data_IF_574230245609
#
_entry.id   IF_574230245609
#
_cell.length_a   1.000
_cell.length_b   1.000
_cell.length_c   1.000
_cell.angle_alpha   90.00
_cell.angle_beta   90.00
_cell.angle_gamma   90.00
#
_symmetry.space_group_name_H-M   'P 1'
#
loop_
_entity.id
_entity.type
_entity.pdbx_description
1 polymer ?
#
# COMPACT_ATOMS: atom_id res chain seq x y z
N UNK A 1 53.31 -2.85 -14.10
CA UNK A 1 52.69 -3.26 -12.69
C UNK A 1 51.55 -4.04 -12.97
N UNK A 2 51.60 -5.57 -12.40
CA UNK A 2 50.97 -6.60 -12.59
C UNK A 2 49.28 -6.34 -12.84
N UNK A 3 48.89 -6.98 -13.99
CA UNK A 3 47.34 -6.56 -13.63
C UNK A 3 46.67 -8.21 -12.94
N UNK A 4 46.65 -7.77 -11.60
CA UNK A 4 45.78 -9.35 -11.17
C UNK A 4 44.48 -9.55 -11.38
N UNK A 5 44.57 -9.87 -12.65
CA UNK A 5 43.15 -11.05 -13.14
C UNK A 5 43.55 -12.48 -12.83
N UNK A 6 44.25 -12.52 -11.60
CA UNK A 6 43.52 -14.06 -10.88
C UNK A 6 42.94 -13.88 -9.56
N UNK A 7 41.18 -14.58 -10.63
CA UNK A 7 40.24 -15.13 -10.01
C UNK A 7 40.48 -16.39 -9.07
N UNK A 8 41.09 -16.50 -8.34
CA UNK A 8 41.89 -17.47 -7.43
C UNK A 8 40.73 -18.07 -6.47
N UNK A 9 39.59 -17.34 -6.18
CA UNK A 9 38.77 -17.62 -5.52
C UNK A 9 37.17 -17.87 -6.01
N UNK A 10 36.69 -18.64 -5.40
CA UNK A 10 35.58 -19.11 -5.84
C UNK A 10 34.51 -19.36 -4.84
N UNK A 11 32.66 -19.53 -4.74
CA UNK A 11 32.20 -19.96 -4.06
C UNK A 11 31.93 -21.20 -4.31
N UNK A 12 31.74 -22.27 -3.43
CA UNK A 12 31.56 -23.76 -3.69
C UNK A 12 30.90 -24.56 -2.93
N UNK A 13 30.03 -25.51 -3.35
CA UNK A 13 29.19 -26.15 -2.35
C UNK A 13 30.41 -26.92 -1.66
N UNK A 14 30.16 -26.77 0.15
CA UNK A 14 30.39 -27.38 1.00
C UNK A 14 28.97 -28.34 1.86
N UNK A 15 29.20 -28.95 1.99
CA UNK A 15 28.26 -29.66 3.09
C UNK A 15 29.06 -29.06 4.68
N UNK A 16 28.09 -28.40 5.26
CA UNK A 16 28.21 -27.48 6.23
C UNK A 16 27.39 -28.15 7.50
N UNK A 17 27.33 -28.43 8.35
CA UNK A 17 26.82 -28.64 9.87
C UNK A 17 26.08 -27.42 10.37
N UNK A 18 25.19 -26.92 9.91
CA UNK A 18 24.82 -25.27 10.84
C UNK A 18 24.19 -25.98 11.83
N UNK A 19 25.03 -26.89 12.60
CA UNK A 19 24.22 -27.20 14.30
C UNK A 19 25.36 -26.34 15.06
N UNK A 20 25.32 -25.66 15.85
CA UNK A 20 26.16 -24.11 16.58
C UNK A 20 25.65 -24.38 18.26
N UNK A 21 26.90 -24.60 18.55
CA UNK A 21 27.11 -24.55 20.21
C UNK A 21 26.13 -22.88 20.73
N UNK A 22 25.97 -22.93 22.13
CA UNK A 22 25.02 -21.45 22.34
C UNK A 22 26.24 -20.18 21.95
N UNK A 23 27.38 -20.73 22.70
CA UNK A 23 28.59 -19.47 22.55
C UNK A 23 29.03 -19.32 21.08
N UNK A 24 28.92 -19.83 20.22
CA UNK A 24 28.67 -19.57 18.72
C UNK A 24 27.97 -18.69 18.34
N UNK A 25 26.55 -19.29 18.41
CA UNK A 25 25.29 -18.46 18.47
C UNK A 25 25.27 -17.47 18.62
N UNK A 26 25.76 -17.06 20.28
CA UNK A 26 25.96 -15.34 20.58
C UNK A 26 26.97 -14.68 19.75
N UNK A 27 28.21 -15.05 19.60
CA UNK A 27 29.07 -15.07 18.65
C UNK A 27 28.70 -14.42 17.63
N UNK A 28 27.99 -15.41 16.46
CA UNK A 28 27.50 -15.29 15.25
C UNK A 28 26.08 -14.01 15.61
N UNK A 29 25.61 -13.84 16.07
CA UNK A 29 24.34 -13.35 16.63
C UNK A 29 25.22 -11.13 16.80
N UNK A 30 26.42 -11.78 17.14
CA UNK A 30 26.94 -10.36 17.33
C UNK A 30 27.51 -9.79 16.29
N UNK A 31 28.22 -10.61 14.85
CA UNK A 31 28.73 -10.16 13.73
C UNK A 31 27.98 -9.74 13.53
N UNK A 32 26.60 -10.47 13.16
CA UNK A 32 25.14 -10.17 12.33
C UNK A 32 25.20 -8.52 12.54
N UNK A 33 24.95 -8.00 13.92
CA UNK A 33 24.39 -6.78 14.78
C UNK A 33 25.51 -5.54 13.84
N UNK A 34 26.53 -6.18 14.25
CA UNK A 34 27.98 -5.21 14.32
C UNK A 34 27.84 -5.34 12.55
N UNK A 35 28.18 -5.86 11.51
CA UNK A 35 27.48 -6.01 9.94
C UNK A 35 27.07 -5.38 9.43
N UNK A 36 25.69 -5.54 10.13
CA UNK A 36 24.50 -4.62 9.52
C UNK A 36 24.13 -3.27 10.16
N UNK A 37 25.30 -2.79 11.19
CA UNK A 37 25.42 -1.80 11.31
C UNK A 37 26.49 -0.60 10.43
N UNK A 38 27.62 -1.82 10.22
CA UNK A 38 28.68 -1.24 9.50
C UNK A 38 27.70 -1.12 8.07
N UNK A 39 27.11 -1.52 7.40
CA UNK A 39 26.23 -1.67 5.61
C UNK A 39 25.65 -0.13 5.87
N UNK A 40 24.84 0.07 7.22
CA UNK A 40 24.27 1.36 7.23
C UNK A 40 25.35 2.43 7.96
N UNK A 41 26.05 2.53 8.06
CA UNK A 41 27.43 4.07 8.39
C UNK A 41 27.92 3.67 6.63
N UNK A 42 28.14 2.52 5.48
CA UNK A 42 28.67 3.10 4.28
C UNK A 42 27.53 3.09 3.42
N UNK A 43 26.12 3.59 4.40
CA UNK A 43 25.05 3.86 3.44
C UNK A 43 24.39 2.78 2.61
N UNK A 44 24.44 1.40 2.80
CA UNK A 44 24.48 0.21 1.60
C UNK A 44 23.04 -0.19 2.74
N UNK A 45 21.70 -0.21 2.13
CA UNK A 45 20.65 -0.54 2.47
C UNK A 45 20.82 -2.43 2.38
N UNK A 46 20.58 -3.14 3.21
CA UNK A 46 20.48 -4.95 3.43
C UNK A 46 19.37 -4.70 2.21
N UNK A 47 17.98 -4.61 2.59
CA UNK A 47 17.59 -4.92 1.55
C UNK A 47 17.98 -4.08 -0.01
N UNK A 48 18.64 -3.29 -0.17
CA UNK A 48 18.63 -2.86 -1.74
C UNK A 48 19.76 -3.76 -2.16
N UNK A 49 20.79 -4.07 -1.12
CA UNK A 49 21.49 -5.56 -1.35
C UNK A 49 20.65 -6.93 -1.76
N UNK A 50 19.85 -7.14 -1.34
CA UNK A 50 18.75 -8.41 -1.60
C UNK A 50 17.69 -8.41 -2.47
N UNK A 51 17.82 -6.87 -3.62
CA UNK A 51 16.68 -6.98 -4.36
C UNK A 51 17.06 -7.24 -5.92
N UNK A 52 18.54 -7.37 -5.76
CA UNK A 52 19.29 -7.47 -7.04
C UNK A 52 19.55 -9.03 -7.17
N UNK A 53 19.57 -9.75 -8.19
CA UNK A 53 20.13 -11.04 -8.28
C UNK A 53 21.06 -11.36 -8.76
N UNK A 54 21.94 -11.24 -8.55
CA UNK A 54 24.38 -11.17 -9.24
C UNK A 54 24.14 -12.54 -9.96
N UNK A 55 24.62 -12.67 -11.04
CA UNK A 55 25.12 -13.98 -11.37
C UNK A 55 26.22 -14.66 -10.48
N UNK A 56 26.10 -16.36 -10.77
CA UNK A 56 27.08 -16.62 -10.07
C UNK A 56 28.43 -16.16 -10.43
N UNK A 57 28.77 -16.41 -11.78
CA UNK A 57 29.83 -15.85 -12.21
C UNK A 57 30.24 -14.49 -11.60
N UNK A 58 29.49 -13.25 -11.98
CA UNK A 58 29.73 -12.07 -11.47
C UNK A 58 30.14 -11.64 -9.73
N UNK A 59 29.46 -12.70 -9.32
CA UNK A 59 29.59 -12.56 -7.56
C UNK A 59 30.93 -13.33 -7.37
N UNK A 60 31.40 -14.31 -8.08
CA UNK A 60 32.94 -15.00 -8.47
C UNK A 60 34.02 -13.53 -8.11
N UNK A 61 33.78 -12.45 -9.66
CA UNK A 61 34.69 -11.74 -9.24
C UNK A 61 34.66 -10.98 -8.77
N UNK A 62 33.12 -10.53 -8.07
CA UNK A 62 33.62 -9.45 -6.98
C UNK A 62 34.19 -9.99 -5.53
N UNK A 63 34.21 -11.07 -5.35
CA UNK A 63 34.64 -11.40 -4.01
C UNK A 63 36.06 -11.70 -4.43
N UNK A 64 36.30 -11.58 -5.82
CA UNK A 64 37.95 -11.58 -5.49
C UNK A 64 38.13 -10.05 -5.97
N UNK A 65 37.62 -9.36 -6.56
CA UNK A 65 37.66 -7.82 -6.19
C UNK A 65 37.82 -7.75 -4.85
N UNK A 66 36.80 -8.01 -4.19
CA UNK A 66 36.69 -7.51 -2.65
C UNK A 66 38.07 -7.93 -1.54
N UNK A 67 38.47 -9.05 -2.24
CA UNK A 67 39.92 -9.71 -1.20
C UNK A 67 40.76 -9.53 -1.97
N UNK A 68 41.42 -8.39 -3.07
CA UNK A 68 42.18 -7.91 -3.53
C UNK A 68 42.37 -6.71 -3.21
N UNK A 69 41.28 -5.84 -2.98
CA UNK A 69 40.93 -4.74 -2.24
C UNK A 69 41.60 -4.67 -1.05
N UNK A 70 41.38 -5.54 -0.12
CA UNK A 70 41.30 -5.55 1.12
C UNK A 70 42.83 -5.87 1.67
N UNK A 71 43.32 -6.39 0.62
CA UNK A 71 45.05 -6.75 0.70
C UNK A 71 45.93 -5.05 0.16
N UNK A 72 45.07 -4.33 -0.35
CA UNK A 72 45.86 -2.81 -0.43
C UNK A 72 45.35 -1.97 0.48
N UNK A 73 46.25 -1.58 0.97
CA UNK A 73 45.98 -0.55 2.35
C UNK A 73 45.70 0.56 2.03
N UNK A 74 46.29 1.21 1.09
CA UNK A 74 45.52 2.53 0.26
C UNK A 74 44.35 2.79 -0.05
N UNK A 75 43.74 1.42 -0.58
CA UNK A 75 42.98 1.37 -1.04
C UNK A 75 41.57 1.21 0.24
N UNK A 76 42.05 0.27 1.06
CA UNK A 76 41.15 0.08 2.35
C UNK A 76 41.38 0.82 3.19
N UNK A 77 42.45 1.74 3.42
CA UNK A 77 42.14 2.91 4.16
C UNK A 77 41.18 4.24 3.41
N UNK A 78 41.51 4.17 2.27
CA UNK A 78 40.67 5.48 1.57
C UNK A 78 39.06 4.94 2.09
N UNK A 79 38.84 3.58 1.97
CA UNK A 79 37.49 3.45 1.94
C UNK A 79 36.86 3.84 3.20
N UNK A 80 37.91 3.02 3.90
CA UNK A 80 37.28 3.41 5.56
C UNK A 80 37.20 4.87 6.15
N UNK A 81 38.17 5.87 5.65
CA UNK A 81 38.30 7.41 6.07
C UNK A 81 36.99 7.51 5.06
N UNK A 82 36.61 7.75 3.81
CA UNK A 82 35.80 8.39 2.90
C UNK A 82 34.45 7.79 2.91
N UNK A 83 34.00 6.61 3.30
CA UNK A 83 33.31 5.64 2.88
C UNK A 83 32.72 5.62 1.76
N UNK A 84 33.70 5.82 0.78
CA UNK A 84 33.62 5.57 -0.78
C UNK A 84 34.68 4.69 -1.51
N UNK A 85 34.16 3.86 -2.13
CA UNK A 85 35.34 3.42 -3.10
C UNK A 85 36.25 4.36 -4.48
N UNK A 86 37.27 4.20 -4.36
CA UNK A 86 37.95 5.32 -5.04
C UNK A 86 37.84 4.20 -6.76
N UNK A 87 36.96 4.43 -7.41
CA UNK A 87 36.36 4.05 -8.50
C UNK A 87 37.60 3.38 -9.54
N UNK A 88 38.21 5.58 -9.99
CA UNK A 88 39.24 5.14 -10.97
C UNK A 88 40.85 4.22 -10.41
N UNK A 89 40.50 4.04 -9.38
CA UNK A 89 42.12 3.47 -8.40
C UNK A 89 41.76 2.01 -8.92
N UNK A 90 40.51 1.34 -8.25
CA UNK A 90 40.60 0.56 -8.32
C UNK A 90 40.40 -0.30 -9.96
N UNK A 91 39.53 0.29 -10.80
CA UNK A 91 39.47 -0.32 -12.21
C UNK A 91 41.19 -0.13 -13.07
N UNK A 92 41.85 0.54 -12.61
CA UNK A 92 43.48 0.58 -12.78
C UNK A 92 44.27 -1.17 -12.24
N UNK A 93 43.69 -0.58 -11.22
CA UNK A 93 44.39 -1.95 -10.07
C UNK A 93 43.58 -3.25 -10.37
N UNK A 94 42.66 -3.38 -10.49
CA UNK A 94 41.85 -4.49 -11.19
C UNK A 94 41.82 -4.90 -12.52
N UNK A 95 41.95 -4.04 -13.38
CA UNK A 95 41.27 -4.00 -15.11
C UNK A 95 40.28 -4.66 -15.29
N UNK A 96 38.85 -4.21 -14.10
CA UNK A 96 37.67 -4.21 -14.37
C UNK A 96 37.29 -2.95 -14.67
N UNK A 97 36.09 -2.74 -15.49
CA UNK A 97 35.20 -1.50 -15.95
C UNK A 97 34.77 -1.03 -14.75
N UNK A 98 35.07 0.65 -14.82
CA UNK A 98 34.60 1.50 -13.74
C UNK A 98 32.60 1.30 -13.49
N UNK A 99 32.41 1.00 -14.80
CA UNK A 99 30.81 0.47 -14.76
C UNK A 99 30.25 -0.82 -13.74
N UNK A 100 31.25 -1.86 -14.29
CA UNK A 100 30.79 -2.90 -13.91
C UNK A 100 31.56 -3.00 -12.29
N UNK A 101 31.83 -2.12 -11.73
CA UNK A 101 33.05 -2.06 -10.25
C UNK A 101 31.56 -0.41 -9.52
N UNK A 102 31.27 0.31 -10.30
CA UNK A 102 29.48 0.79 -10.35
C UNK A 102 28.41 0.05 -9.83
N UNK A 103 27.94 -0.24 -10.54
CA UNK A 103 27.07 -1.21 -10.92
C UNK A 103 27.23 -1.90 -9.06
N UNK A 104 28.11 -2.59 -8.62
CA UNK A 104 28.15 -4.02 -7.87
C UNK A 104 28.94 -3.35 -7.02
N UNK A 105 28.97 -2.05 -6.59
CA UNK A 105 29.78 -1.15 -5.40
C UNK A 105 29.05 -1.47 -4.01
N UNK A 106 28.27 -1.53 -3.99
CA UNK A 106 27.73 -1.91 -2.72
C UNK A 106 27.86 -3.76 -2.15
N UNK A 107 28.04 -4.50 -2.95
CA UNK A 107 27.86 -5.79 -2.76
C UNK A 107 29.73 -5.75 -2.90
N UNK A 108 30.68 -5.55 -3.48
CA UNK A 108 31.98 -5.21 -3.05
C UNK A 108 32.29 -4.77 -2.01
N UNK A 109 31.56 -3.22 -1.42
CA UNK A 109 32.15 -3.03 -0.29
C UNK A 109 31.37 -3.95 1.32
N UNK A 110 30.58 -4.47 0.58
CA UNK A 110 29.57 -5.68 2.05
C UNK A 110 30.66 -6.98 2.07
N UNK A 111 31.38 -7.13 0.51
CA UNK A 111 32.17 -8.45 0.59
C UNK A 111 33.14 -7.88 1.74
N UNK A 112 34.21 -7.15 1.37
CA UNK A 112 34.88 -6.44 1.79
C UNK A 112 34.86 -5.48 3.23
N UNK A 113 33.92 -5.37 3.68
CA UNK A 113 33.24 -5.76 5.17
C UNK A 113 33.08 -6.73 6.05
N UNK A 114 33.22 -7.68 5.51
CA UNK A 114 32.87 -8.99 6.04
C UNK A 114 34.14 -9.60 6.00
N UNK A 115 34.94 -9.98 4.70
CA UNK A 115 36.57 -10.37 5.15
C UNK A 115 37.45 -9.91 5.65
N UNK A 116 37.56 -8.52 5.73
CA UNK A 116 38.94 -8.15 5.97
C UNK A 116 38.67 -6.44 7.13
N UNK A 117 37.66 -5.75 6.52
CA UNK A 117 37.48 -4.40 7.69
C UNK A 117 37.01 -4.19 8.41
N UNK A 118 35.94 -5.32 9.14
CA UNK A 118 35.23 -5.39 9.69
C UNK A 118 35.80 -7.07 10.74
N UNK A 119 35.60 -7.00 11.33
CA UNK A 119 35.48 -8.33 12.77
C UNK A 119 34.14 -9.42 12.62
N UNK A 120 33.90 -9.28 11.81
CA UNK A 120 32.44 -10.27 11.14
C UNK A 120 33.04 -11.73 10.98
N UNK A 121 33.70 -12.51 12.20
CA UNK A 121 34.59 -14.08 11.13
C UNK A 121 33.89 -14.86 11.22
N UNK A 122 33.13 -14.73 12.91
CA UNK A 122 31.20 -15.68 12.92
C UNK A 122 30.82 -16.10 11.55
N UNK A 123 30.01 -14.60 10.97
CA UNK A 123 29.47 -14.64 9.60
C UNK A 123 29.87 -15.00 8.80
N UNK A 124 31.57 -14.64 8.18
CA UNK A 124 32.36 -14.95 7.37
C UNK A 124 32.46 -16.14 6.97
N UNK A 125 32.94 -16.98 7.90
CA UNK A 125 32.65 -18.21 8.21
C UNK A 125 31.84 -19.35 7.68
N UNK A 126 30.54 -18.46 7.45
CA UNK A 126 29.45 -19.02 6.65
C UNK A 126 29.09 -19.56 5.50
N UNK A 127 30.12 -18.95 4.76
CA UNK A 127 30.49 -18.35 3.45
C UNK A 127 31.25 -19.70 3.19
N UNK A 128 30.85 -20.27 1.83
CA UNK A 128 31.66 -21.47 0.88
C UNK A 128 32.57 -20.79 0.10
N UNK A 129 33.92 -20.38 0.65
CA UNK A 129 34.57 -20.16 -0.18
C UNK A 129 36.14 -21.06 -0.83
N UNK A 130 36.10 -21.39 -1.83
CA UNK A 130 37.62 -22.33 -2.63
C UNK A 130 38.11 -21.59 -3.49
N UNK A 131 38.99 -22.36 -3.99
CA UNK A 131 39.99 -21.77 -5.32
C UNK A 131 39.30 -22.54 -6.32
N UNK A 132 39.96 -22.07 -7.40
CA UNK A 132 39.27 -22.64 -9.03
C UNK A 132 39.76 -24.14 -9.12
N UNK A 133 40.48 -24.50 -8.71
CA UNK A 133 41.16 -25.62 -7.97
C UNK A 133 39.94 -26.93 -7.41
N UNK A 134 39.01 -26.32 -6.69
CA UNK A 134 38.28 -27.12 -6.44
C UNK A 134 37.02 -27.52 -7.56
N UNK A 135 36.96 -28.00 -7.54
CA UNK A 135 35.80 -28.71 -8.91
C UNK A 135 34.21 -27.93 -7.99
N UNK A 136 34.47 -27.03 -8.81
CA UNK A 136 33.15 -26.07 -8.57
C UNK A 136 32.12 -26.38 -9.67
N UNK A 137 31.22 -26.90 -8.62
CA UNK A 137 29.03 -27.16 -9.50
C UNK A 137 29.05 -25.98 -8.73
N UNK A 138 27.95 -25.49 -9.88
CA UNK A 138 26.79 -24.47 -9.71
C UNK A 138 26.05 -24.84 -8.55
N UNK A 139 25.59 -24.19 -7.75
CA UNK A 139 25.54 -24.37 -6.21
C UNK A 139 23.75 -24.68 -6.71
N UNK A 140 23.03 -26.55 -6.13
CA UNK A 140 21.71 -26.52 -6.60
C UNK A 140 20.58 -25.86 -5.73
N UNK A 141 21.18 -25.53 -4.09
CA UNK A 141 20.07 -25.31 -3.42
C UNK A 141 20.82 -23.93 -2.72
N UNK A 142 19.82 -23.13 -3.50
CA UNK A 142 19.82 -21.91 -3.37
C UNK A 142 18.86 -20.80 -2.57
N UNK A 143 18.01 -21.49 -2.21
CA UNK A 143 16.96 -20.94 -0.98
C UNK A 143 17.34 -21.34 0.27
N UNK A 144 18.18 -20.65 0.46
CA UNK A 144 18.57 -21.07 2.05
C UNK A 144 20.13 -20.40 2.75
N UNK A 145 20.03 -20.75 3.43
CA UNK A 145 20.90 -19.46 4.24
C UNK A 145 20.94 -18.77 5.97
N UNK A 146 22.09 -18.35 6.32
CA UNK A 146 21.92 -17.63 8.03
C UNK A 146 21.23 -16.18 7.42
N UNK A 147 20.18 -16.40 8.70
CA UNK A 147 18.97 -15.35 8.91
C UNK A 147 19.99 -13.96 9.69
N UNK A 148 19.71 -13.29 8.27
CA UNK A 148 20.47 -11.52 8.53
C UNK A 148 18.99 -10.79 9.65
N UNK A 149 18.24 -10.60 9.56
CA UNK A 149 17.13 -9.93 9.28
C UNK A 149 15.64 -10.00 9.00
N UNK A 150 14.69 -9.57 9.84
CA UNK A 150 12.72 -9.84 9.12
C UNK A 150 12.35 -8.89 8.92
N UNK A 151 11.81 -8.88 7.86
CA UNK A 151 11.30 -7.53 7.37
C UNK A 151 9.77 -8.18 7.00
N UNK A 152 9.10 -8.91 8.26
CA UNK A 152 7.44 -9.02 8.40
C UNK A 152 7.44 -10.56 7.97
N UNK A 153 6.91 -10.86 6.77
CA UNK A 153 6.69 -11.88 6.58
C UNK A 153 7.93 -12.53 5.71
N UNK A 154 8.11 -11.93 5.10
CA UNK A 154 10.23 -12.30 4.30
C UNK A 154 11.64 -11.98 5.38
N UNK A 155 12.18 -12.66 5.57
CA UNK A 155 13.98 -12.98 6.08
C UNK A 155 14.19 -12.35 4.77
N UNK A 156 15.66 -11.63 5.12
CA UNK A 156 17.06 -11.37 4.31
C UNK A 156 17.85 -12.61 4.68
N UNK A 157 18.83 -13.76 4.01
CA UNK A 157 19.53 -14.54 4.37
C UNK A 157 20.93 -14.30 3.93
N UNK A 158 21.91 -14.40 4.40
CA UNK A 158 22.80 -15.03 3.66
C UNK A 158 23.34 -16.11 3.48
N UNK A 159 23.36 -16.51 2.02
CA UNK A 159 23.32 -17.86 1.67
C UNK A 159 24.88 -18.14 1.92
N UNK A 160 26.14 -19.63 1.65
CA UNK A 160 26.80 -20.07 1.49
C UNK A 160 27.22 -19.28 0.12
N UNK A 161 26.73 -18.78 -0.53
CA UNK A 161 27.03 -18.74 -2.04
C UNK A 161 27.47 -17.07 -2.01
N UNK A 162 27.64 -16.36 -1.12
CA UNK A 162 27.59 -14.94 -0.65
C UNK A 162 26.45 -14.05 -1.47
N UNK A 163 25.44 -14.71 -1.54
CA UNK A 163 24.08 -13.97 -1.87
C UNK A 163 23.52 -13.66 -0.76
N UNK A 164 23.20 -12.29 -0.79
CA UNK A 164 21.80 -11.67 0.24
C UNK A 164 20.57 -12.14 -0.66
N UNK A 165 19.75 -12.56 -0.02
CA UNK A 165 18.82 -12.71 -0.47
C UNK A 165 17.74 -13.05 0.52
N UNK A 166 16.17 -12.42 -0.05
CA UNK A 166 14.96 -12.92 0.66
C UNK A 166 14.23 -14.28 0.29
N UNK A 167 13.82 -14.45 1.58
CA UNK A 167 13.14 -15.69 1.26
C UNK A 167 11.87 -15.49 2.31
N UNK A 168 11.01 -16.55 2.05
CA UNK A 168 9.53 -16.43 3.03
C UNK A 168 9.93 -17.62 3.71
N UNK A 169 9.92 -17.95 5.14
CA UNK A 169 10.90 -18.91 5.28
C UNK A 169 9.91 -19.89 5.70
N UNK A 170 10.32 -21.03 5.27
CA UNK A 170 9.30 -22.23 5.87
C UNK A 170 9.28 -22.73 7.45
N UNK A 171 10.16 -22.22 8.17
CA UNK A 171 9.70 -21.79 9.61
C UNK A 171 9.43 -20.51 10.38
N UNK A 172 8.72 -20.12 10.67
CA UNK A 172 8.55 -18.31 11.28
C UNK A 172 9.17 -17.66 12.04
N UNK A 173 9.25 -19.25 13.33
CA UNK A 173 9.78 -18.61 14.59
C UNK A 173 10.99 -18.58 14.78
N UNK A 174 11.91 -18.87 13.78
CA UNK A 174 13.29 -18.94 12.95
C UNK A 174 13.66 -17.19 13.88
N UNK A 175 14.99 -17.50 14.97
CA UNK A 175 16.19 -15.87 14.99
C UNK A 175 16.91 -15.52 14.11
N UNK A 176 17.02 -14.42 14.18
CA UNK A 176 18.54 -13.96 13.24
C UNK A 176 19.85 -14.65 14.04
N UNK A 177 20.65 -15.09 13.07
CA UNK A 177 21.43 -16.15 13.26
C UNK A 177 21.55 -17.37 12.84
N UNK A 178 19.85 -18.18 12.53
CA UNK A 178 19.70 -19.05 12.76
C UNK A 178 19.71 -19.65 11.32
N UNK A 179 20.09 -20.64 10.54
CA UNK A 179 20.36 -21.42 9.41
C UNK A 179 18.55 -21.72 8.56
N UNK A 180 18.20 -21.24 8.04
CA UNK A 180 16.73 -21.01 7.42
C UNK A 180 16.88 -21.55 5.88
N UNK A 181 15.61 -22.64 5.84
CA UNK A 181 14.94 -22.54 4.38
C UNK A 181 13.61 -22.00 3.93
N UNK A 182 13.55 -21.69 3.07
CA UNK A 182 12.17 -20.80 2.66
C UNK A 182 12.08 -20.97 0.96
N UNK A 183 10.55 -20.13 0.58
CA UNK A 183 10.57 -20.01 -1.06
C UNK A 183 11.13 -18.68 -1.63
N UNK A 184 10.92 -18.10 -2.79
CA UNK A 184 11.39 -16.79 -3.15
C UNK A 184 9.89 -16.27 -2.82
N UNK A 185 9.80 -14.92 -2.24
CA UNK A 185 8.36 -14.42 -1.97
C UNK A 185 7.93 -14.12 -3.66
N UNK A 186 6.57 -14.50 -3.61
CA UNK A 186 5.65 -13.90 -4.36
C UNK A 186 5.61 -12.51 -4.40
N UNK A 187 5.35 -11.87 -3.85
CA UNK A 187 5.66 -9.98 -3.63
C UNK A 187 6.86 -9.39 -2.56
N UNK A 188 7.58 -8.69 -3.30
CA UNK A 188 8.83 -8.25 -1.99
C UNK A 188 7.62 -6.89 -1.66
N UNK A 189 8.36 -6.68 -0.89
CA UNK A 189 7.67 -5.66 0.55
C UNK A 189 7.66 -4.16 -0.23
N UNK A 190 8.07 -3.69 -0.85
CA UNK A 190 7.95 -2.23 -1.81
C UNK A 190 6.44 -2.65 -2.40
N UNK A 191 6.32 -3.73 -3.27
CA UNK A 191 4.78 -3.78 -3.95
C UNK A 191 4.01 -4.27 -2.84
N UNK A 192 4.03 -4.69 -1.89
CA UNK A 192 3.02 -4.97 -0.71
C UNK A 192 2.42 -3.44 -0.14
N UNK A 193 3.52 -2.51 0.01
CA UNK A 193 3.41 -1.30 0.58
C UNK A 193 2.56 -0.50 -0.32
N UNK A 194 3.17 -0.35 -2.14
CA UNK A 194 2.41 0.32 -2.57
C UNK A 194 1.02 -0.13 -3.01
N UNK A 195 0.50 -1.85 -2.76
CA UNK A 195 -0.74 -1.98 -3.01
C UNK A 195 -1.55 -1.75 -2.04
N UNK A 196 -0.99 -1.68 -0.57
CA UNK A 196 -1.80 -0.81 0.42
C UNK A 196 -2.21 0.12 0.63
N UNK A 197 -1.46 1.29 0.13
CA UNK A 197 -1.57 2.56 0.28
C UNK A 197 -2.79 2.67 -1.14
N UNK A 198 -2.49 1.96 -2.18
CA UNK A 198 -4.10 1.95 -3.12
C UNK A 198 -5.34 1.84 -2.24
N UNK A 199 -5.14 0.22 -1.47
CA UNK A 199 -6.29 0.15 -0.77
C UNK A 199 -6.64 1.48 0.04
N UNK A 200 -6.16 1.90 0.81
CA UNK A 200 -6.10 2.62 1.84
C UNK A 200 -7.14 3.78 0.96
N UNK A 201 -6.35 4.84 -0.41
CA UNK A 201 -6.58 5.46 -0.70
C UNK A 201 -8.05 5.07 -1.71
N UNK A 202 -8.55 4.10 -1.95
CA UNK A 202 -9.84 3.83 -2.36
C UNK A 202 -10.60 4.08 -1.05
N UNK A 203 -10.54 3.00 -0.18
CA UNK A 203 -11.29 3.43 1.26
C UNK A 203 -11.71 4.78 1.78
N UNK A 204 -10.20 4.98 1.11
CA UNK A 204 -10.43 6.90 1.45
C UNK A 204 -11.65 7.81 0.55
N UNK A 205 -11.90 7.17 -1.19
CA UNK A 205 -12.46 7.75 -2.06
C UNK A 205 -13.64 7.45 -1.57
N UNK A 206 -14.57 6.28 -1.36
CA UNK A 206 -15.67 5.55 -0.77
C UNK A 206 -16.20 6.18 0.23
N UNK A 207 -15.42 6.80 1.61
CA UNK A 207 -15.68 7.40 2.75
C UNK A 207 -15.93 8.71 2.33
N UNK A 208 -15.60 9.01 1.48
CA UNK A 208 -15.56 10.75 1.16
C UNK A 208 -16.68 10.70 -0.17
N UNK A 209 -16.71 10.02 -0.98
CA UNK A 209 -18.14 10.14 -1.85
C UNK A 209 -19.49 9.97 -0.82
N UNK A 210 -19.29 8.75 0.01
CA UNK A 210 -20.14 8.28 1.18
C UNK A 210 -20.69 9.68 1.56
N UNK A 211 -20.01 10.33 2.48
CA UNK A 211 -19.88 11.75 3.10
C UNK A 211 -20.65 12.76 2.29
N UNK A 212 -20.35 12.79 1.05
CA UNK A 212 -20.62 14.47 -0.26
C UNK A 212 -21.82 13.59 -0.43
N UNK A 213 -22.43 12.53 -0.49
CA UNK A 213 -23.45 12.10 -1.23
C UNK A 213 -24.72 12.13 0.35
N UNK A 214 -24.16 11.60 1.05
CA UNK A 214 -25.30 11.54 2.56
C UNK A 214 -25.66 13.30 3.00
N UNK A 215 -25.07 14.21 2.79
CA UNK A 215 -24.80 15.20 3.23
C UNK A 215 -25.92 15.92 3.01
N UNK A 216 -27.29 16.44 3.82
CA UNK A 216 -28.20 17.44 2.85
C UNK A 216 -28.15 18.68 2.61
N UNK A 217 -27.99 19.41 1.41
CA UNK A 217 -28.03 20.83 0.80
C UNK A 217 -29.18 21.35 0.18
N UNK A 218 -30.30 20.91 0.36
CA UNK A 218 -31.45 20.93 0.20
C UNK A 218 -32.37 20.47 0.61
N UNK A 219 -33.35 21.11 1.29
CA UNK A 219 -35.12 20.72 1.87
C UNK A 219 -36.22 21.58 1.97
N UNK A 220 -37.03 20.67 1.87
CA UNK A 220 -38.57 21.49 1.96
C UNK A 220 -39.51 20.65 2.74
N UNK A 221 -40.48 21.62 3.34
CA UNK A 221 -41.42 20.76 3.83
C UNK A 221 -42.92 20.97 3.54
N UNK A 222 -44.01 20.28 3.83
CA UNK A 222 -44.84 19.87 3.14
C UNK A 222 -45.75 20.37 4.72
N UNK A 223 -46.58 21.09 4.34
CA UNK A 223 -47.80 22.02 5.69
C UNK A 223 -48.80 21.63 5.53
N UNK A 224 -49.59 21.29 6.15
CA UNK A 224 -50.99 21.13 6.69
C UNK A 224 -51.75 20.42 7.47
N UNK A 225 -52.77 19.42 6.85
CA UNK A 225 -53.03 18.17 7.77
C UNK A 225 -51.56 17.22 8.14
N UNK A 226 -51.36 16.80 6.73
CA UNK A 226 -49.79 15.81 7.24
C UNK A 226 -48.92 17.01 6.85
N UNK A 227 -47.79 16.58 8.06
CA UNK A 227 -46.83 17.52 7.66
C UNK A 227 -45.82 16.53 7.70
N UNK A 228 -44.44 17.46 6.76
CA UNK A 228 -43.53 16.37 6.80
C UNK A 228 -42.27 17.36 6.03
N UNK A 229 -40.79 16.86 6.63
CA UNK A 229 -40.06 17.39 5.84
C UNK A 229 -38.81 16.61 5.07
N UNK A 230 -38.43 16.84 3.69
CA UNK A 230 -37.84 16.40 2.90
C UNK A 230 -36.16 17.19 2.39
N UNK A 231 -34.96 16.37 2.67
CA UNK A 231 -33.88 16.39 2.31
C UNK A 231 -33.13 16.17 1.32
N UNK A 232 -32.56 16.55 0.27
CA UNK A 232 -32.05 15.91 -1.08
C UNK A 232 -30.52 16.48 -0.63
N UNK A 233 -29.42 15.56 -1.73
CA UNK A 233 -28.22 15.61 -1.48
C UNK A 233 -27.93 16.57 -2.78
N UNK A 234 -26.63 16.89 -2.91
CA UNK A 234 -26.99 17.90 -4.40
C UNK A 234 -26.88 17.26 -5.17
N UNK A 235 -27.20 15.87 -5.58
CA UNK A 235 -27.44 15.12 -6.56
C UNK A 235 -28.73 15.62 -6.94
N UNK A 236 -29.36 16.10 -6.14
CA UNK A 236 -31.24 16.06 -6.11
C UNK A 236 -31.65 14.76 -5.85
N UNK A 237 -31.33 14.35 -5.41
CA UNK A 237 -31.25 12.66 -4.40
C UNK A 237 -32.34 12.53 -2.93
N UNK A 238 -33.19 12.19 -2.35
CA UNK A 238 -33.47 12.36 -1.11
C UNK A 238 -32.61 11.41 -0.23
N UNK A 239 -32.13 11.98 0.67
CA UNK A 239 -31.20 11.16 1.79
C UNK A 239 -32.01 11.48 2.95
N UNK A 240 -32.87 12.20 3.66
CA UNK A 240 -33.81 12.16 4.47
C UNK A 240 -35.42 12.61 4.57
N UNK A 241 -35.99 11.87 4.74
CA UNK A 241 -37.32 12.28 5.34
C UNK A 241 -37.58 11.99 6.82
N UNK A 242 -38.80 13.30 6.85
CA UNK A 242 -38.98 13.45 8.94
C UNK A 242 -40.42 13.46 8.64
N UNK A 243 -41.29 13.00 9.36
CA UNK A 243 -42.85 13.14 9.77
C UNK A 243 -42.79 14.32 11.15
N UNK A 244 -43.20 15.25 10.61
CA UNK A 244 -43.50 16.48 11.57
C UNK A 244 -44.44 16.55 12.34
N UNK A 245 -45.96 15.77 12.11
CA UNK A 245 -47.22 15.34 12.98
C UNK A 245 -47.12 13.81 12.88
N UNK A 246 -48.40 13.39 13.75
CA UNK A 246 -48.61 12.29 13.33
C UNK A 246 -49.06 11.70 12.19
N UNK A 247 -49.78 12.67 11.41
CA UNK A 247 -50.13 11.91 10.08
C UNK A 247 -48.95 12.06 9.12
N UNK A 248 -48.02 12.96 9.16
CA UNK A 248 -46.75 12.96 8.61
C UNK A 248 -45.96 11.44 8.60
N UNK A 249 -46.07 11.05 10.05
CA UNK A 249 -44.95 9.85 10.60
C UNK A 249 -46.05 8.62 9.93
N UNK A 250 -47.20 8.50 9.89
CA UNK A 250 -48.05 7.36 9.49
C UNK A 250 -47.56 7.15 7.81
N UNK A 251 -47.81 8.24 7.15
CA UNK A 251 -47.37 8.45 5.48
C UNK A 251 -45.90 8.26 4.97
N UNK A 252 -45.04 8.20 6.17
CA UNK A 252 -43.79 7.83 6.26
C UNK A 252 -43.25 6.52 6.68
N UNK A 253 -44.09 5.87 7.06
CA UNK A 253 -43.40 4.41 8.46
C UNK A 253 -43.55 3.34 7.10
N UNK A 254 -44.24 3.19 5.97
CA UNK A 254 -44.43 2.66 4.86
C UNK A 254 -43.38 2.19 3.85
N UNK A 255 -42.85 3.50 3.47
CA UNK A 255 -42.31 4.20 2.12
C UNK A 255 -40.74 4.16 2.55
N UNK A 256 -39.50 3.21 1.60
CA UNK A 256 -38.97 3.65 1.13
C UNK A 256 -38.81 4.73 0.55
N UNK A 257 -37.77 5.91 0.92
CA UNK A 257 -37.46 6.80 -0.23
C UNK A 257 -36.38 7.45 -0.22
N UNK A 258 -35.55 6.16 0.20
CA UNK A 258 -34.07 6.73 0.08
C UNK A 258 -33.78 6.74 -1.53
N UNK A 259 -32.89 7.68 -2.26
CA UNK A 259 -32.66 7.71 -3.56
C UNK A 259 -33.47 8.23 -4.40
N UNK A 260 -34.65 8.75 -3.93
CA UNK A 260 -35.90 9.00 -4.91
C UNK A 260 -35.11 10.40 -5.19
N UNK A 261 -36.05 11.15 -6.55
CA UNK A 261 -36.08 12.52 -6.79
C UNK A 261 -37.48 13.36 -6.60
N UNK A 262 -37.04 14.60 -6.34
CA UNK A 262 -37.93 15.72 -5.71
C UNK A 262 -39.64 15.03 -6.63
N UNK A 263 -39.11 15.02 -7.40
CA UNK A 263 -41.13 14.14 -8.65
C UNK A 263 -41.55 13.07 -7.77
N UNK A 264 -40.67 12.33 -7.68
CA UNK A 264 -41.00 10.30 -7.14
C UNK A 264 -41.48 10.37 -5.65
N UNK A 265 -40.64 11.38 -5.04
CA UNK A 265 -40.84 11.88 -3.45
C UNK A 265 -41.86 12.24 -3.23
N UNK A 266 -42.52 13.52 -3.66
CA UNK A 266 -43.66 13.89 -3.77
C UNK A 266 -44.72 13.24 -4.32
N UNK A 267 -44.51 12.85 -5.30
CA UNK A 267 -45.74 12.17 -6.00
C UNK A 267 -45.88 10.63 -5.12
N UNK A 268 -44.94 9.80 -4.27
CA UNK A 268 -45.30 9.10 -3.11
C UNK A 268 -46.45 9.35 -2.55
N UNK A 269 -45.25 10.65 -1.69
CA UNK A 269 -45.60 10.80 -0.36
C UNK A 269 -47.49 11.73 -0.79
N UNK A 270 -47.87 12.09 -1.44
CA UNK A 270 -49.50 12.44 -1.97
C UNK A 270 -49.72 11.69 -2.19
N UNK A 271 -49.30 10.17 -2.94
CA UNK A 271 -49.98 9.12 -3.32
C UNK A 271 -50.64 8.23 -1.90
N UNK A 272 -49.95 8.43 -1.52
CA UNK A 272 -49.76 7.39 0.40
C UNK A 272 -50.60 8.10 1.06
N UNK A 273 -50.59 9.65 1.41
CA UNK A 273 -51.76 10.26 2.00
C UNK A 273 -52.81 10.35 1.92
N UNK A 274 -52.93 10.37 -0.06
CA UNK A 274 -54.67 10.17 -0.04
C UNK A 274 -54.58 8.92 0.11
N UNK A 275 -54.39 7.50 0.02
CA UNK A 275 -54.76 6.18 0.11
C UNK A 275 -54.91 6.04 1.56
N UNK A 276 -54.18 6.44 2.62
CA UNK A 276 -54.84 6.85 4.50
C UNK A 276 -55.53 7.46 4.26
N UNK A 277 -56.33 8.03 3.72
CA UNK A 277 -57.55 8.77 3.35
C UNK A 277 -56.98 10.42 4.41
N UNK A 278 -55.36 10.47 4.66
CA UNK A 278 -55.33 11.83 5.40
C UNK A 278 -55.48 12.76 4.55
N UNK A 279 -55.25 13.14 2.78
CA UNK A 279 -55.53 13.73 1.77
C UNK A 279 -56.90 13.31 0.94
N UNK A 280 -57.75 14.09 0.64
CA UNK A 280 -58.95 14.45 0.30
C UNK A 280 -58.83 15.07 -1.41
N UNK A 281 -59.38 14.64 -2.52
CA UNK A 281 -59.65 15.10 -3.32
C UNK A 281 -60.06 16.32 -3.45
N UNK A 282 -59.18 17.97 -4.25
CA UNK A 282 -59.25 18.62 -4.12
C UNK A 282 -58.66 19.79 -2.90
N UNK A 283 -57.67 18.62 -2.02
CA UNK A 283 -56.72 19.72 -1.16
C UNK A 283 -55.59 20.37 -1.39
N UNK A 284 -55.79 21.33 -0.85
CA UNK A 284 -54.65 22.13 -1.03
C UNK A 284 -53.84 22.22 0.20
N UNK A 285 -52.47 21.83 -0.56
CA UNK A 285 -51.16 21.84 0.39
C UNK A 285 -50.03 22.93 0.15
N UNK A 286 -48.97 23.35 1.08
CA UNK A 286 -48.43 24.20 1.10
C UNK A 286 -46.72 23.74 1.18
N UNK A 287 -46.26 24.02 0.39
CA UNK A 287 -44.70 23.19 0.03
C UNK A 287 -43.83 24.42 0.80
N UNK A 288 -43.04 24.78 2.16
CA UNK A 288 -41.68 25.61 1.94
C UNK A 288 -40.29 25.39 1.88
N UNK A 289 -40.06 25.67 1.13
CA UNK A 289 -38.52 25.69 0.96
C UNK A 289 -37.79 26.19 2.02
N UNK A 290 -36.91 25.29 2.84
CA UNK A 290 -36.18 25.63 3.69
C UNK A 290 -35.04 25.43 3.98
N UNK A 291 -34.14 24.51 3.04
CA UNK A 291 -33.03 25.22 2.61
C UNK A 291 -32.66 24.85 0.99
N UNK A 292 -31.77 25.47 0.49
CA UNK A 292 -30.96 25.63 -0.73
C UNK A 292 -32.24 26.22 -2.07
N UNK A 293 -31.97 26.64 -3.38
CA UNK A 293 -32.70 26.89 -4.24
C UNK A 293 -33.38 25.27 -5.10
N UNK A 294 -34.40 25.26 -5.28
CA UNK A 294 -35.14 24.04 -6.30
C UNK A 294 -35.84 25.04 -7.39
N UNK A 295 -35.45 24.02 -8.59
CA UNK A 295 -36.01 24.75 -9.78
C UNK A 295 -37.57 24.06 -9.85
N UNK A 296 -38.40 25.19 -10.74
CA UNK A 296 -40.10 25.10 -10.77
C UNK A 296 -39.86 23.70 -11.60
N UNK A 297 -39.43 22.85 -12.35
CA UNK A 297 -39.55 22.29 -12.96
C UNK A 297 -39.36 20.61 -12.61
N UNK A 298 -38.62 21.07 -11.55
CA UNK A 298 -37.88 19.70 -10.56
C UNK A 298 -39.58 18.89 -9.23
N UNK A 299 -40.61 19.87 -9.51
CA UNK A 299 -41.91 19.65 -8.90
C UNK A 299 -42.76 19.69 -9.77
N UNK A 300 -43.01 19.95 -11.39
CA UNK A 300 -43.65 19.54 -12.32
C UNK A 300 -43.13 18.21 -12.94
N UNK A 301 -42.65 17.34 -12.25
CA UNK A 301 -42.04 16.08 -13.15
C UNK A 301 -43.37 15.06 -13.18
N UNK A 302 -42.95 14.29 -14.24
CA UNK A 302 -44.46 13.43 -14.93
C UNK A 302 -45.21 12.88 -13.52
N UNK A 303 -44.77 12.20 -12.90
CA UNK A 303 -45.58 11.40 -11.52
C UNK A 303 -46.14 12.83 -10.50
N UNK A 304 -45.19 14.11 -10.38
CA UNK A 304 -46.25 14.63 -9.23
C UNK A 304 -47.32 15.16 -10.32
N UNK A 305 -47.18 15.69 -11.26
CA UNK A 305 -48.06 16.55 -12.04
C UNK A 305 -49.83 15.22 -12.51
N UNK A 306 -48.92 13.74 -12.55
CA UNK A 306 -50.63 13.05 -12.82
C UNK A 306 -50.81 12.54 -11.27
N UNK A 307 -49.77 12.74 -10.36
CA UNK A 307 -51.18 12.60 -9.00
C UNK A 307 -51.96 13.79 -8.73
N UNK A 308 -51.24 15.05 -9.28
CA UNK A 308 -52.09 16.87 -9.24
C UNK A 308 -53.40 16.85 -10.00
N UNK A 309 -52.93 16.19 -11.22
CA UNK A 309 -54.10 15.90 -12.14
C UNK A 309 -55.77 14.97 -12.02
N UNK A 310 -54.77 13.72 -11.54
CA UNK A 310 -55.78 12.77 -10.82
C UNK A 310 -56.67 12.94 -10.09
N UNK A 311 -56.13 14.17 -8.89
CA UNK A 311 -56.68 13.79 -7.74
C UNK A 311 -56.90 15.75 -7.55
N UNK A 312 -57.62 16.36 -8.41
CA UNK A 312 -57.75 17.74 -8.67
C UNK A 312 -56.58 18.42 -7.28
N UNK A 313 -55.19 18.58 -7.04
CA UNK A 313 -54.82 18.61 -5.97
C UNK A 313 -54.27 20.38 -6.28
N UNK A 314 -54.57 21.00 -5.50
CA UNK A 314 -53.72 22.27 -5.75
C UNK A 314 -52.19 22.58 -4.57
N UNK A 315 -50.95 23.16 -4.99
CA UNK A 315 -50.21 22.94 -4.29
C UNK A 315 -49.11 24.44 -4.39
N UNK A 316 -48.95 25.07 -3.61
CA UNK A 316 -48.37 26.14 -3.04
C UNK A 316 -46.91 26.02 -2.77
N UNK A 317 -46.03 26.26 -3.62
CA UNK A 317 -44.72 26.37 -3.43
C UNK A 317 -44.35 27.47 -2.89
N UNK A 318 -43.70 27.71 -2.00
CA UNK A 318 -42.89 28.90 -1.35
C UNK A 318 -41.80 28.83 -1.39
N UNK A 319 -40.57 29.70 -1.73
CA UNK A 319 -38.79 29.40 -2.35
C UNK A 319 -38.32 30.14 -0.99
N UNK A 320 -39.02 30.62 -0.08
CA UNK A 320 -38.59 31.39 0.96
C UNK A 320 -37.65 32.45 1.13
N UNK A 321 -37.47 32.84 -0.54
CA UNK A 321 -36.71 34.15 -0.58
C UNK A 321 -38.23 35.40 -1.15
N UNK A 322 -39.12 35.04 -1.25
CA UNK A 322 -40.54 36.05 -1.54
C UNK A 322 -40.70 35.61 -2.81
N UNK A 323 -40.84 34.40 -3.51
CA UNK A 323 -41.16 33.82 -5.25
C UNK A 323 -41.95 32.74 -4.19
N UNK A 324 -42.55 32.19 -5.71
CA UNK A 324 -43.79 31.22 -4.96
C UNK A 324 -44.17 30.97 -6.72
N UNK A 325 -44.64 29.56 -6.86
CA UNK A 325 -45.24 29.33 -7.59
C UNK A 325 -46.74 27.99 -7.10
N UNK A 326 -47.59 27.85 -7.84
CA UNK A 326 -48.91 27.27 -7.81
C UNK A 326 -48.64 26.14 -8.87
N UNK A 327 -48.60 24.88 -8.58
CA UNK A 327 -48.93 23.29 -8.83
C UNK A 327 -50.35 23.19 -8.73
N UNK A 328 -50.93 22.97 -10.18
CA UNK A 328 -52.35 22.67 -10.18
C UNK A 328 -52.74 21.80 -11.53
N UNK A 329 -53.69 21.15 -11.67
CA UNK A 329 -54.15 20.57 -12.72
C UNK A 329 -54.30 21.91 -13.89
N UNK A 330 -53.93 21.16 -15.38
CA UNK A 330 -53.92 21.80 -16.47
C UNK A 330 -55.80 21.73 -16.86
N UNK A 331 -56.27 23.04 -16.57
CA UNK A 331 -58.23 22.51 -17.17
C UNK A 331 -57.96 22.14 -18.52
#
# INVERSE_FOLDING_TARGET
MNKLTSSRYVFIERSKDYVYSDGDRVRLRKDIRSFLKELTDYNISLRKLSEREVSYTDRNKILNIALDLINNDAIAHSLVMTKKLPMSDISENTGYPVEFIKVNQNLIVAYMLLFGIGDHSFLARQLSIGTKLDRSKTPLRRNQGIKLKDYGVTSVVLTPFGEFLYLDPSLRSSNTGDFITGSKPIVKPKRAMIFATLVAALIFLFIFFAYTFYQPVRSFTVMGKVEASFSFNRYGRMVEAQGLNSDGRSVLADVVYSNKTIDSTLARFLAEALDQNLLTQNSELTLIVVEGYFDENEFKGEDTSHQIQRNNLRIKVNQGDGNGFILSPIK
#
